data_IF_340538515176
#
_entry.id   IF_340538515176
#
_cell.length_a   1.000
_cell.length_b   1.000
_cell.length_c   1.000
_cell.angle_alpha   90.00
_cell.angle_beta   90.00
_cell.angle_gamma   90.00
#
_symmetry.space_group_name_H-M   'P 1'
#
loop_
_entity.id
_entity.type
_entity.pdbx_description
1 polymer ?
#
# COMPACT_ATOMS: atom_id res chain seq x y z
N UNK A 1 31.97 -13.12 66.81
CA UNK A 1 31.89 -12.37 65.16
C UNK A 1 31.04 -13.77 64.47
N UNK A 2 29.77 -13.85 64.60
CA UNK A 2 28.75 -14.97 63.92
C UNK A 2 28.44 -14.27 62.52
N UNK A 3 28.95 -15.06 61.90
CA UNK A 3 28.80 -15.27 60.23
C UNK A 3 27.74 -15.66 60.14
N UNK A 4 26.49 -14.96 59.70
CA UNK A 4 25.01 -14.88 59.35
C UNK A 4 24.84 -15.59 58.07
N UNK A 5 25.51 -16.65 57.49
CA UNK A 5 25.05 -17.62 56.38
C UNK A 5 23.58 -17.15 55.99
N UNK A 6 23.75 -16.43 54.82
CA UNK A 6 22.49 -15.84 54.33
C UNK A 6 21.60 -16.92 53.54
N UNK A 7 20.85 -18.44 53.94
CA UNK A 7 20.35 -19.17 52.81
C UNK A 7 18.91 -19.08 52.03
N UNK A 8 19.36 -18.42 51.00
CA UNK A 8 18.30 -18.45 50.18
C UNK A 8 16.98 -19.54 50.01
N UNK A 9 16.14 -19.93 50.02
CA UNK A 9 15.37 -21.27 50.01
C UNK A 9 15.25 -21.55 48.23
N UNK A 10 15.43 -22.55 47.73
CA UNK A 10 15.72 -22.44 46.22
C UNK A 10 14.53 -22.48 45.20
N UNK A 11 13.02 -21.74 46.19
CA UNK A 11 12.22 -21.83 45.40
C UNK A 11 12.62 -20.15 45.02
N UNK A 12 12.86 -19.21 46.28
CA UNK A 12 13.34 -17.74 45.75
C UNK A 12 14.28 -17.11 44.77
N UNK A 13 15.34 -18.38 44.70
CA UNK A 13 16.33 -18.62 43.62
C UNK A 13 15.78 -18.46 42.19
N UNK A 14 14.99 -19.74 42.14
CA UNK A 14 14.29 -20.06 40.96
C UNK A 14 13.52 -18.86 40.07
N UNK A 15 12.79 -19.06 41.21
CA UNK A 15 11.82 -17.33 40.70
C UNK A 15 12.91 -15.79 40.31
N UNK A 16 13.88 -15.58 41.40
CA UNK A 16 14.32 -14.50 40.89
C UNK A 16 15.31 -14.91 39.57
N UNK A 17 16.14 -16.19 39.52
CA UNK A 17 16.80 -16.61 37.90
C UNK A 17 16.02 -16.51 36.93
N UNK A 18 14.54 -16.29 37.53
CA UNK A 18 13.15 -16.62 36.15
C UNK A 18 12.96 -15.12 35.99
N UNK A 19 12.83 -14.45 36.46
CA UNK A 19 12.43 -13.06 36.41
C UNK A 19 13.65 -12.44 35.82
N UNK A 20 14.78 -12.26 36.44
CA UNK A 20 16.15 -11.40 35.95
C UNK A 20 16.49 -12.41 34.37
N UNK A 21 15.81 -13.33 33.66
CA UNK A 21 16.66 -13.91 32.92
C UNK A 21 15.03 -13.24 31.75
N UNK A 22 14.46 -13.24 31.87
CA UNK A 22 12.96 -12.47 31.22
C UNK A 22 13.50 -11.56 31.35
N UNK A 23 13.93 -10.60 31.92
CA UNK A 23 14.07 -8.60 32.34
C UNK A 23 15.41 -8.92 30.95
N UNK A 24 16.96 -9.91 31.28
CA UNK A 24 17.59 -10.14 30.08
C UNK A 24 17.16 -10.27 28.55
N UNK A 25 16.35 -10.83 28.39
CA UNK A 25 15.68 -11.69 27.08
C UNK A 25 15.08 -10.31 26.36
N UNK A 26 14.34 -9.70 27.10
CA UNK A 26 13.68 -7.96 26.74
C UNK A 26 14.85 -6.93 26.81
N UNK A 27 15.53 -6.61 27.78
CA UNK A 27 16.27 -6.03 27.44
C UNK A 27 17.52 -6.12 26.01
N UNK A 28 17.73 -7.35 26.02
CA UNK A 28 18.50 -8.08 24.24
C UNK A 28 17.87 -7.77 23.47
N UNK A 29 16.49 -7.70 23.59
CA UNK A 29 15.78 -7.45 22.18
C UNK A 29 15.84 -6.46 21.63
N UNK A 30 15.82 -4.66 22.75
CA UNK A 30 16.29 -3.63 22.18
C UNK A 30 17.55 -3.54 21.98
N UNK A 31 18.51 -3.99 22.60
CA UNK A 31 20.33 -3.40 22.00
C UNK A 31 20.28 -4.36 20.53
N UNK A 32 19.50 -5.45 20.54
CA UNK A 32 19.54 -6.44 19.19
C UNK A 32 18.60 -5.35 17.79
N UNK A 33 17.67 -4.68 18.30
CA UNK A 33 17.06 -4.22 17.59
C UNK A 33 17.75 -2.67 16.79
N UNK A 34 18.46 -2.02 17.71
CA UNK A 34 19.75 -1.16 17.72
C UNK A 34 20.87 -1.70 16.38
N UNK A 35 21.06 -2.85 16.22
CA UNK A 35 22.16 -3.69 15.19
C UNK A 35 21.36 -3.66 14.23
N UNK A 36 22.28 -2.87 12.90
CA UNK A 36 22.13 -2.75 11.35
C UNK A 36 22.31 -4.05 11.02
N UNK A 37 22.88 -4.73 11.15
CA UNK A 37 23.36 -6.13 11.05
C UNK A 37 22.42 -6.89 11.62
N UNK A 38 21.70 -6.79 12.85
CA UNK A 38 20.16 -7.55 12.93
C UNK A 38 19.03 -7.25 12.74
N UNK A 39 19.04 -5.89 11.98
CA UNK A 39 17.43 -5.45 11.47
C UNK A 39 17.98 -5.73 9.95
N UNK A 40 19.24 -6.38 9.21
CA UNK A 40 19.54 -6.68 8.23
C UNK A 40 18.86 -8.26 8.03
N UNK A 41 18.93 -8.94 8.73
CA UNK A 41 18.34 -10.17 8.88
C UNK A 41 16.89 -10.30 9.35
N UNK A 42 16.36 -9.00 9.65
CA UNK A 42 15.24 -9.23 10.04
C UNK A 42 14.06 -8.73 8.18
N UNK A 43 14.82 -7.72 7.94
CA UNK A 43 14.46 -7.60 6.51
C UNK A 43 15.11 -9.10 5.16
N UNK A 44 15.49 -9.88 5.72
CA UNK A 44 15.20 -10.53 4.82
C UNK A 44 14.52 -12.09 4.65
N UNK A 45 13.67 -11.70 5.87
CA UNK A 45 12.30 -11.95 6.47
C UNK A 45 11.36 -11.73 5.42
N UNK A 46 11.19 -10.26 5.14
CA UNK A 46 10.46 -10.26 4.23
C UNK A 46 10.94 -10.11 2.58
N UNK A 47 11.94 -10.09 2.67
CA UNK A 47 12.22 -11.08 0.99
C UNK A 47 11.77 -12.10 0.68
N UNK A 48 12.09 -13.24 2.16
CA UNK A 48 12.12 -14.47 1.94
C UNK A 48 10.25 -14.64 2.44
N UNK A 49 9.37 -13.83 2.59
CA UNK A 49 8.00 -14.17 2.82
C UNK A 49 7.07 -13.63 1.43
N UNK A 50 7.67 -12.38 1.22
CA UNK A 50 7.77 -12.00 -0.31
C UNK A 50 7.41 -13.00 -1.31
N UNK A 51 8.76 -14.10 -1.64
CA UNK A 51 8.95 -14.72 -2.33
C UNK A 51 8.18 -16.31 -2.38
N UNK A 52 8.39 -16.46 -1.25
CA UNK A 52 7.31 -17.89 -0.66
C UNK A 52 5.87 -17.60 -0.97
N UNK A 53 5.38 -16.44 -0.62
CA UNK A 53 3.43 -15.83 -1.33
C UNK A 53 3.63 -16.27 -2.58
N UNK A 54 4.31 -15.62 -3.23
CA UNK A 54 4.76 -15.53 -4.69
C UNK A 54 4.84 -17.27 -5.08
N UNK A 55 5.18 -17.67 -4.70
CA UNK A 55 5.90 -19.10 -5.39
C UNK A 55 4.16 -20.05 -4.71
N UNK A 56 3.84 -20.20 -3.68
CA UNK A 56 2.92 -20.91 -3.14
C UNK A 56 1.35 -19.98 -4.00
N UNK A 57 1.20 -18.66 -3.90
CA UNK A 57 0.24 -17.93 -4.50
C UNK A 57 0.60 -18.75 -5.76
N UNK A 58 -1.18 -18.75 -6.99
CA UNK A 58 -1.14 -18.35 -7.99
C UNK A 58 -1.02 -16.95 -8.69
N UNK A 59 -0.11 -16.39 -9.33
CA UNK A 59 -0.13 -15.00 -9.69
C UNK A 59 -0.97 -14.45 -10.12
N UNK A 60 -2.09 -15.11 -10.77
CA UNK A 60 -3.27 -15.14 -11.36
C UNK A 60 -4.64 -15.13 -10.60
N UNK A 61 -4.44 -15.74 -9.36
CA UNK A 61 -5.15 -16.04 -8.54
C UNK A 61 -5.96 -14.52 -7.79
N UNK A 62 -7.54 -14.56 -7.72
CA UNK A 62 -8.10 -13.70 -8.07
C UNK A 62 -8.43 -13.06 -6.58
N UNK A 63 -8.45 -11.89 -5.73
CA UNK A 63 -8.66 -11.60 -4.48
C UNK A 63 -10.57 -12.32 -4.41
N UNK A 64 -10.62 -13.17 -3.33
CA UNK A 64 -12.39 -13.24 -2.99
C UNK A 64 -13.38 -11.66 -3.38
N UNK A 65 -14.53 -12.21 -4.58
CA UNK A 65 -15.41 -11.39 -4.79
C UNK A 65 -16.55 -11.68 -4.16
N UNK A 66 -17.31 -10.55 -3.86
CA UNK A 66 -18.35 -10.51 -2.74
C UNK A 66 -19.42 -10.08 -3.75
N UNK A 67 -21.18 -11.06 -3.20
CA UNK A 67 -22.52 -10.02 -3.29
C UNK A 67 -22.54 -8.94 -2.87
N UNK A 68 -23.67 -7.89 -3.39
CA UNK A 68 -23.97 -6.94 -3.13
C UNK A 68 -24.64 -6.86 -1.68
N UNK A 69 -25.39 -7.94 -1.54
CA UNK A 69 -25.65 -8.26 -0.30
C UNK A 69 -24.45 -8.32 1.08
N UNK A 70 -23.42 -8.69 0.89
CA UNK A 70 -22.44 -8.50 1.75
C UNK A 70 -21.36 -7.10 1.83
N UNK A 71 -21.75 -6.25 1.00
CA UNK A 71 -21.17 -5.15 1.37
C UNK A 71 -21.60 -4.45 2.16
N UNK A 72 -20.50 -3.76 2.84
CA UNK A 72 -20.69 -3.14 4.47
C UNK A 72 -21.51 -2.08 4.24
N UNK A 73 -22.31 -1.97 5.43
CA UNK A 73 -23.13 -0.56 5.11
C UNK A 73 -22.14 0.56 5.47
N UNK A 74 -21.21 1.16 5.76
CA UNK A 74 -20.32 1.93 6.14
C UNK A 74 -18.88 1.36 5.74
N UNK A 75 -18.39 2.56 4.96
CA UNK A 75 -16.96 2.13 4.31
C UNK A 75 -16.49 3.38 4.69
N UNK A 76 -15.79 3.33 5.74
CA UNK A 76 -14.82 3.70 6.46
C UNK A 76 -13.73 4.53 5.55
N UNK A 77 -13.70 5.95 5.63
CA UNK A 77 -12.87 6.65 4.75
C UNK A 77 -11.26 6.87 5.65
N UNK A 78 -10.09 6.82 5.14
CA UNK A 78 -9.03 6.91 5.67
C UNK A 78 -7.72 7.33 5.35
N UNK A 79 -7.08 7.93 6.22
CA UNK A 79 -5.64 8.40 6.00
C UNK A 79 -6.60 10.15 5.29
N UNK A 80 -6.12 10.85 4.25
CA UNK A 80 -6.60 11.86 3.85
C UNK A 80 -8.06 12.05 3.37
N UNK A 81 -8.89 12.56 4.18
CA UNK A 81 -9.96 12.99 3.53
C UNK A 81 -10.27 13.88 3.20
N UNK A 82 -9.51 14.96 2.21
CA UNK A 82 -9.45 15.79 1.70
C UNK A 82 -8.17 16.35 1.16
N UNK A 83 -7.97 17.11 0.13
CA UNK A 83 -6.74 17.64 -0.36
C UNK A 83 -6.47 19.52 -0.54
N UNK A 84 -6.22 19.95 0.09
CA UNK A 84 -6.09 21.43 -0.03
C UNK A 84 -5.13 22.60 -1.05
N UNK A 85 -4.72 21.71 -2.09
CA UNK A 85 -3.57 22.28 -2.44
C UNK A 85 -4.88 22.91 -3.75
N UNK A 86 -4.29 24.07 -3.97
CA UNK A 86 -5.01 24.90 -5.05
C UNK A 86 -5.40 24.45 -6.25
N UNK A 87 -4.49 23.88 -6.93
CA UNK A 87 -4.79 23.06 -8.16
C UNK A 87 -5.27 21.78 -8.44
N UNK A 88 -5.41 21.36 -7.12
CA UNK A 88 -6.44 20.16 -6.42
C UNK A 88 -8.17 20.67 -6.16
N UNK A 89 -8.38 21.78 -5.58
CA UNK A 89 -9.36 22.26 -5.39
C UNK A 89 -10.43 22.98 -6.72
N UNK A 90 -9.28 23.13 -7.53
CA UNK A 90 -9.60 23.91 -8.71
C UNK A 90 -10.27 22.51 -9.51
N UNK A 91 -9.83 21.69 -9.62
CA UNK A 91 -10.28 19.90 -10.15
C UNK A 91 -11.51 19.81 -9.71
N UNK A 92 -11.62 19.89 -8.10
CA UNK A 92 -13.04 19.76 -7.78
C UNK A 92 -14.08 20.70 -7.93
N UNK A 93 -13.89 21.54 -7.67
CA UNK A 93 -14.77 22.89 -8.56
C UNK A 93 -14.90 22.57 -9.75
N UNK A 94 -14.44 22.66 -10.74
CA UNK A 94 -15.10 21.87 -12.09
C UNK A 94 -15.19 20.31 -12.53
N UNK A 95 -15.61 19.49 -11.34
CA UNK A 95 -16.12 18.76 -11.30
C UNK A 95 -14.92 17.29 -12.32
N UNK A 96 -13.55 18.01 -12.37
CA UNK A 96 -12.31 17.00 -12.79
C UNK A 96 -12.47 17.21 -13.94
N UNK A 97 -13.25 17.98 -15.16
CA UNK A 97 -13.05 18.39 -16.68
C UNK A 97 -12.46 18.73 -16.89
N UNK A 98 -10.71 19.34 -16.73
CA UNK A 98 -9.93 19.45 -17.14
C UNK A 98 -8.42 18.99 -16.66
N UNK A 99 -9.21 17.82 -15.74
CA UNK A 99 -7.93 17.32 -14.86
C UNK A 99 -7.50 16.18 -15.62
N UNK A 100 -6.43 15.40 -15.93
CA UNK A 100 -5.63 14.57 -16.89
C UNK A 100 -4.61 13.75 -15.92
N UNK A 101 -4.84 12.04 -16.05
CA UNK A 101 -3.70 10.97 -16.09
C UNK A 101 -2.61 11.30 -16.48
N UNK A 102 -1.78 11.45 -15.99
CA UNK A 102 -0.21 11.56 -16.78
C UNK A 102 -0.07 9.68 -16.87
N UNK A 103 0.43 9.47 -17.95
CA UNK A 103 1.20 8.22 -17.72
C UNK A 103 2.77 8.37 -18.54
N UNK A 104 3.71 7.84 -17.67
CA UNK A 104 5.10 8.12 -18.48
C UNK A 104 6.05 7.36 -17.62
N UNK A 105 7.19 7.92 -17.85
CA UNK A 105 8.22 7.33 -17.31
C UNK A 105 8.94 5.92 -18.36
N UNK A 106 9.61 4.88 -17.93
CA UNK A 106 9.60 3.85 -18.63
C UNK A 106 8.53 3.71 -20.10
N UNK A 107 7.95 4.48 -20.29
CA UNK A 107 7.37 3.88 -21.62
C UNK A 107 7.61 4.59 -22.85
N UNK A 108 7.05 3.99 -24.52
CA UNK A 108 7.48 4.38 -25.52
C UNK A 108 6.36 5.34 -26.08
N UNK A 109 5.05 5.18 -25.43
CA UNK A 109 4.14 6.60 -25.54
C UNK A 109 3.78 7.24 -24.69
N UNK A 110 3.88 8.56 -23.98
CA UNK A 110 3.68 8.75 -22.78
C UNK A 110 1.90 9.58 -23.09
N UNK A 111 1.38 9.06 -21.95
CA UNK A 111 -0.65 9.25 -21.99
C UNK A 111 -0.73 11.08 -21.23
N UNK A 112 -1.74 11.55 -21.53
CA UNK A 112 -2.33 12.20 -20.76
C UNK A 112 -4.15 11.79 -21.07
N UNK A 113 -5.01 11.12 -19.95
CA UNK A 113 -6.53 10.69 -20.25
C UNK A 113 -7.06 11.60 -19.38
N UNK A 114 -8.13 12.21 -20.30
CA UNK A 114 -8.91 12.87 -19.25
C UNK A 114 -10.14 11.97 -18.67
N UNK A 115 -10.60 12.09 -17.76
CA UNK A 115 -12.11 11.65 -16.92
C UNK A 115 -12.36 10.87 -17.67
N UNK A 116 -12.98 11.41 -18.38
CA UNK A 116 -14.19 11.09 -19.73
C UNK A 116 -13.46 9.77 -20.55
N UNK A 117 -12.27 10.26 -20.54
CA UNK A 117 -11.82 9.04 -21.72
C UNK A 117 -11.28 7.76 -20.97
N UNK A 118 -10.50 7.63 -19.52
CA UNK A 118 -11.03 6.98 -18.86
C UNK A 118 -12.16 5.76 -18.87
N UNK A 119 -13.23 6.41 -18.84
CA UNK A 119 -14.25 5.81 -18.58
C UNK A 119 -15.13 5.29 -19.39
N UNK A 120 -14.93 6.00 -20.75
CA UNK A 120 -15.06 5.23 -22.14
C UNK A 120 -14.34 3.78 -22.24
N UNK A 121 -13.31 3.59 -21.95
CA UNK A 121 -12.47 2.47 -21.42
C UNK A 121 -13.04 1.27 -21.18
N UNK A 122 -12.51 -0.12 -21.39
CA UNK A 122 -12.67 -1.25 -21.15
C UNK A 122 -12.70 -0.58 -19.76
N UNK A 123 -13.96 -1.48 -18.80
CA UNK A 123 -13.44 -1.07 -17.60
C UNK A 123 -13.88 -2.63 -16.09
N UNK A 124 -13.71 -2.73 -15.78
CA UNK A 124 -13.73 -3.47 -14.62
C UNK A 124 -14.54 -3.26 -13.51
N UNK A 125 -15.29 -4.26 -13.01
CA UNK A 125 -16.67 -3.36 -11.50
C UNK A 125 -16.03 -5.11 -11.12
N UNK A 126 -15.68 -4.74 -9.40
CA UNK A 126 -15.65 -5.71 -8.63
C UNK A 126 -16.24 -5.12 -7.07
N UNK A 127 -16.88 -6.37 -6.43
CA UNK A 127 -16.84 -5.95 -5.37
C UNK A 127 -15.80 -6.90 -4.65
N UNK A 128 -15.06 -6.32 -3.79
CA UNK A 128 -13.86 -6.79 -2.88
C UNK A 128 -13.60 -6.23 -1.82
N UNK A 129 -13.04 -7.05 -0.52
CA UNK A 129 -12.98 -6.48 0.77
C UNK A 129 -11.69 -5.62 0.80
N UNK A 130 -11.51 -4.60 1.96
CA UNK A 130 -10.40 -4.01 1.91
C UNK A 130 -9.71 -3.48 3.05
N UNK A 131 -8.93 -4.54 3.20
CA UNK A 131 -8.21 -4.75 4.87
C UNK A 131 -7.26 -3.76 5.16
N UNK A 132 -7.64 -2.80 6.27
CA UNK A 132 -6.84 -1.51 6.70
C UNK A 132 -5.46 -2.36 7.92
N UNK A 133 -4.56 -1.55 7.46
CA UNK A 133 -3.54 -1.86 8.39
C UNK A 133 -4.02 -1.51 9.90
N UNK A 134 -4.97 -0.75 10.20
CA UNK A 134 -5.61 -0.24 11.14
C UNK A 134 -6.41 -1.68 12.31
N UNK A 135 -6.40 -2.77 11.48
CA UNK A 135 -7.32 -3.77 12.04
C UNK A 135 -8.78 -3.33 11.73
N UNK A 136 -8.93 -2.71 10.82
CA UNK A 136 -10.50 -3.03 10.13
C UNK A 136 -10.35 -3.16 8.91
N UNK A 137 -11.93 -3.87 8.25
CA UNK A 137 -12.40 -4.18 7.40
C UNK A 137 -13.08 -3.66 6.25
N UNK A 138 -13.43 -3.50 5.46
CA UNK A 138 -15.04 -3.13 4.68
C UNK A 138 -15.05 -4.25 3.31
N UNK A 139 -16.12 -4.22 2.62
CA UNK A 139 -16.74 -4.85 1.60
C UNK A 139 -17.02 -3.50 0.48
N UNK A 140 -16.31 -3.18 -0.38
CA UNK A 140 -17.16 -2.47 -1.18
C UNK A 140 -17.16 -2.69 -2.67
N UNK A 141 -17.77 -2.18 -3.42
CA UNK A 141 -18.01 -2.26 -5.06
C UNK A 141 -17.15 -0.79 -5.34
N UNK A 142 -16.25 -1.15 -7.01
CA UNK A 142 -15.45 -0.21 -7.35
C UNK A 142 -15.76 -1.07 -8.96
N UNK A 143 -15.36 0.41 -9.79
CA UNK A 143 -15.48 0.46 -10.88
C UNK A 143 -14.17 1.18 -11.14
N UNK A 144 -13.86 0.55 -12.44
CA UNK A 144 -12.50 1.41 -12.98
C UNK A 144 -11.98 0.86 -14.09
N UNK A 145 -10.88 1.54 -14.91
CA UNK A 145 -9.94 1.43 -15.47
C UNK A 145 -8.86 0.15 -15.40
N UNK A 146 -8.74 -0.87 -16.00
CA UNK A 146 -7.74 -2.00 -15.84
C UNK A 146 -6.00 -1.11 -15.89
N UNK A 147 -5.17 -1.40 -14.78
CA UNK A 147 -4.14 -0.47 -15.10
C UNK A 147 -3.18 -1.36 -16.05
N UNK A 148 -3.34 -2.28 -16.45
CA UNK A 148 -2.59 -3.27 -16.98
C UNK A 148 -2.62 -2.81 -18.80
N UNK A 149 -4.21 -2.49 -18.77
CA UNK A 149 -4.50 -1.75 -20.61
C UNK A 149 -3.70 -0.56 -20.66
N UNK A 150 -4.03 0.71 -19.36
CA UNK A 150 -3.42 1.43 -19.32
C UNK A 150 -1.96 1.46 -20.14
N UNK A 151 -0.77 1.13 -19.27
CA UNK A 151 0.42 0.16 -19.54
C UNK A 151 0.48 0.23 -20.89
N UNK A 152 -0.33 -0.62 -21.12
CA UNK A 152 -0.18 -1.80 -22.63
C UNK A 152 -0.27 -0.52 -23.35
N UNK A 153 -1.46 0.37 -23.51
CA UNK A 153 -1.32 1.30 -24.39
C UNK A 153 -0.69 2.54 -24.47
N UNK A 154 0.17 2.88 -23.01
CA UNK A 154 1.90 3.81 -23.01
C UNK A 154 2.67 2.86 -23.55
N UNK A 155 2.99 1.85 -23.94
CA UNK A 155 3.54 1.37 -24.52
C UNK A 155 4.92 0.84 -23.72
N UNK A 156 4.68 0.15 -22.07
CA UNK A 156 5.45 0.11 -21.11
C UNK A 156 6.83 -0.70 -22.00
N UNK A 157 8.03 -0.61 -21.26
CA UNK A 157 9.38 -0.78 -21.15
C UNK A 157 9.40 -2.15 -21.03
N UNK A 158 9.93 -3.18 -21.98
CA UNK A 158 10.50 -4.04 -21.35
C UNK A 158 11.56 -4.23 -19.87
N UNK A 159 12.19 -3.28 -19.65
CA UNK A 159 12.82 -2.90 -18.58
C UNK A 159 12.34 -2.20 -17.17
N UNK A 160 11.02 -1.84 -17.24
CA UNK A 160 10.43 -1.34 -16.39
C UNK A 160 10.21 -2.50 -15.69
N UNK A 161 10.06 -2.63 -13.89
CA UNK A 161 10.22 -3.12 -13.08
C UNK A 161 8.92 -3.19 -11.98
N UNK A 162 8.80 -1.66 -11.71
CA UNK A 162 7.68 -1.02 -11.28
C UNK A 162 6.93 0.38 -11.79
N UNK A 163 6.00 0.50 -10.61
CA UNK A 163 4.55 1.45 -11.35
C UNK A 163 4.75 2.06 -9.79
N UNK A 164 5.25 3.26 -10.36
CA UNK A 164 4.57 4.50 -9.01
C UNK A 164 3.54 5.74 -9.40
N UNK A 165 2.63 5.94 -8.25
CA UNK A 165 1.23 6.01 -8.38
C UNK A 165 1.97 7.93 -7.29
N UNK A 166 1.99 8.89 -8.29
CA UNK A 166 1.87 10.45 -7.38
C UNK A 166 0.45 10.52 -7.36
N UNK A 167 0.32 11.18 -6.04
CA UNK A 167 -0.98 11.60 -5.56
C UNK A 167 -1.18 12.96 -5.18
N UNK A 168 -2.18 13.71 -5.08
CA UNK A 168 -2.43 15.23 -4.89
C UNK A 168 -2.39 15.39 -3.28
N UNK A 169 -2.41 14.18 -2.35
CA UNK A 169 -2.45 14.40 -0.94
C UNK A 169 -1.06 14.41 -0.62
N UNK A 170 -0.69 14.64 0.66
CA UNK A 170 0.39 14.93 1.37
C UNK A 170 0.19 15.06 2.82
N UNK A 171 1.17 14.58 3.19
CA UNK A 171 1.45 14.47 5.47
C UNK A 171 2.66 15.12 5.39
N UNK A 172 2.05 16.80 5.91
CA UNK A 172 2.82 17.70 6.04
C UNK A 172 3.62 18.25 4.81
N UNK A 173 5.20 18.20 4.59
CA UNK A 173 6.03 18.57 3.34
C UNK A 173 5.75 17.38 2.60
N UNK A 174 5.46 16.43 2.35
CA UNK A 174 5.96 15.47 2.00
C UNK A 174 4.62 14.62 1.35
N UNK A 175 4.78 14.72 0.15
CA UNK A 175 3.76 14.28 -0.60
C UNK A 175 3.66 12.35 -0.27
N UNK A 176 2.48 12.08 -0.73
CA UNK A 176 2.11 10.77 -0.80
C UNK A 176 2.20 10.04 -2.32
N UNK A 177 3.04 9.21 -2.29
CA UNK A 177 2.99 8.30 -3.31
C UNK A 177 2.89 6.92 -2.75
N UNK A 178 3.15 5.90 -3.87
CA UNK A 178 2.54 4.44 -3.55
C UNK A 178 3.65 3.41 -4.90
N UNK A 179 4.11 2.21 -4.92
CA UNK A 179 4.56 1.83 -5.69
C UNK A 179 3.93 -0.10 -5.66
N UNK A 180 4.01 -0.39 -6.71
CA UNK A 180 3.86 -1.71 -6.70
C UNK A 180 4.75 -2.74 -7.90
N UNK A 181 4.81 -3.70 -7.99
CA UNK A 181 5.66 -4.56 -9.08
C UNK A 181 4.79 -4.72 -10.04
N UNK A 182 5.18 -5.10 -11.42
CA UNK A 182 4.79 -5.44 -12.53
C UNK A 182 3.52 -6.66 -12.61
N UNK A 183 3.78 -7.93 -11.67
CA UNK A 183 2.75 -8.91 -11.38
C UNK A 183 1.30 -8.14 -10.83
N UNK A 184 1.51 -7.27 -9.91
CA UNK A 184 0.16 -6.65 -9.17
C UNK A 184 0.14 -5.64 -10.07
N UNK A 185 0.72 -4.96 -11.10
CA UNK A 185 0.36 -3.57 -12.19
C UNK A 185 -0.46 -4.63 -13.05
N UNK A 186 -0.34 -5.62 -13.37
CA UNK A 186 -0.96 -6.56 -14.50
C UNK A 186 -2.30 -7.50 -13.90
N UNK A 187 -2.35 -7.43 -12.77
CA UNK A 187 -3.45 -8.65 -11.80
C UNK A 187 -4.60 -7.90 -12.55
N UNK A 188 -5.79 -8.66 -13.01
CA UNK A 188 -6.53 -8.82 -13.21
C UNK A 188 -7.95 -7.65 -12.32
N UNK A 189 -7.45 -7.64 -11.37
CA UNK A 189 -8.36 -6.98 -10.09
C UNK A 189 -7.77 -5.57 -9.89
N UNK A 190 -6.61 -5.04 -10.56
CA UNK A 190 -5.42 -3.78 -10.20
C UNK A 190 -6.45 -3.30 -11.13
N UNK A 191 -6.93 -1.96 -10.47
CA UNK A 191 -7.66 -1.33 -11.45
C UNK A 191 -7.60 0.64 -10.92
N UNK A 192 -7.77 1.23 -11.87
CA UNK A 192 -7.84 2.84 -11.66
C UNK A 192 -9.20 3.15 -10.95
N UNK A 193 -10.19 3.22 -10.02
CA UNK A 193 -10.96 3.29 -9.54
C UNK A 193 -12.02 4.59 -9.92
N UNK A 194 -12.72 4.80 -10.65
CA UNK A 194 -13.44 6.33 -10.64
C UNK A 194 -15.15 6.50 -10.04
N UNK A 195 -15.47 4.98 -9.51
CA UNK A 195 -16.29 4.98 -9.44
C UNK A 195 -16.71 4.18 -7.69
N UNK A 196 -17.20 4.37 -6.80
CA UNK A 196 -17.22 3.52 -5.43
C UNK A 196 -19.06 3.50 -5.43
N UNK A 197 -19.38 1.99 -4.89
CA UNK A 197 -20.83 1.61 -4.44
C UNK A 197 -21.87 2.02 -5.56
N UNK A 198 -21.68 2.20 -6.81
CA UNK A 198 -22.84 2.63 -7.74
C UNK A 198 -22.67 3.69 -8.41
N UNK A 199 -21.49 4.97 -7.51
CA UNK A 199 -21.62 6.20 -7.80
C UNK A 199 -20.50 7.04 -7.91
N UNK A 200 -20.00 7.92 -8.49
CA UNK A 200 -18.97 8.85 -8.65
C UNK A 200 -18.19 8.61 -7.49
N UNK A 201 -16.57 8.26 -7.55
CA UNK A 201 -15.70 8.04 -6.23
C UNK A 201 -15.72 9.10 -6.00
N UNK A 202 -16.25 9.47 -4.60
CA UNK A 202 -16.44 10.62 -3.46
C UNK A 202 -15.05 11.15 -2.92
N UNK A 203 -14.58 12.87 -2.93
CA UNK A 203 -13.31 13.45 -2.81
C UNK A 203 -12.76 12.47 -1.27
N UNK A 204 -13.49 12.41 -0.13
CA UNK A 204 -12.57 11.49 0.77
C UNK A 204 -12.31 10.48 0.45
N UNK A 205 -12.98 9.43 -0.56
CA UNK A 205 -12.43 7.89 -0.40
C UNK A 205 -11.30 8.21 -1.92
N UNK A 206 -11.13 9.49 -2.53
CA UNK A 206 -9.55 9.62 -3.06
C UNK A 206 -10.31 9.85 -4.77
N UNK A 207 -11.18 10.62 -5.35
CA UNK A 207 -11.79 11.34 -6.18
C UNK A 207 -10.37 11.96 -6.91
N UNK A 208 -10.10 12.26 -8.16
CA UNK A 208 -10.60 11.48 -9.55
C UNK A 208 -10.72 9.93 -10.11
N UNK A 209 -9.44 9.41 -9.39
CA UNK A 209 -8.51 8.06 -9.14
C UNK A 209 -8.13 7.39 -7.92
N UNK A 210 -8.29 6.34 -7.31
CA UNK A 210 -8.24 5.36 -6.33
C UNK A 210 -7.55 4.07 -6.86
N UNK A 211 -6.34 3.74 -6.44
CA UNK A 211 -5.70 2.70 -6.94
C UNK A 211 -6.22 1.46 -6.03
N UNK A 212 -6.71 0.66 -6.65
CA UNK A 212 -7.26 -0.72 -6.07
C UNK A 212 -6.05 -1.95 -6.49
N UNK A 213 -5.67 -2.87 -5.61
CA UNK A 213 -4.69 -3.55 -5.92
C UNK A 213 -5.11 -4.70 -4.79
N UNK A 214 -6.02 -5.56 -5.15
CA UNK A 214 -6.95 -6.23 -4.31
C UNK A 214 -6.25 -7.49 -3.31
N UNK A 215 -4.84 -7.89 -3.66
CA UNK A 215 -3.95 -8.69 -3.25
C UNK A 215 -3.20 -8.16 -2.26
N UNK A 216 -3.35 -6.53 -1.77
CA UNK A 216 -2.45 -5.75 -0.75
C UNK A 216 -3.17 -5.06 0.21
N UNK A 217 -2.32 -4.96 1.79
CA UNK A 217 -3.41 -4.13 2.24
C UNK A 217 -3.78 -2.83 2.17
N UNK A 218 -4.54 -2.18 2.82
CA UNK A 218 -5.14 -0.95 2.05
C UNK A 218 -4.43 0.30 2.53
N UNK A 219 -2.97 0.21 2.73
CA UNK A 219 -1.65 1.64 2.43
C UNK A 219 -1.73 1.73 1.13
N UNK A 220 -1.18 0.06 0.31
CA UNK A 220 -1.22 0.48 -1.03
C UNK A 220 -2.15 0.58 -2.10
N UNK A 221 -3.27 0.89 -1.51
CA UNK A 221 -4.59 1.73 -2.42
C UNK A 221 -4.44 3.04 -2.65
N UNK A 222 -3.31 3.44 -3.02
CA UNK A 222 -2.94 4.67 -3.37
C UNK A 222 -4.62 6.06 -3.53
N UNK A 223 -4.55 6.70 -3.35
CA UNK A 223 -5.40 7.92 -3.01
C UNK A 223 -5.55 9.11 -4.20
N UNK A 224 -6.25 9.95 -4.46
CA UNK A 224 -5.80 11.12 -5.64
C UNK A 224 -5.13 10.90 -6.21
N UNK A 225 -4.91 9.73 -7.18
CA UNK A 225 -3.99 9.45 -8.03
C UNK A 225 -3.70 10.27 -8.99
N UNK A 226 -3.02 11.31 -9.71
CA UNK A 226 -2.77 12.17 -10.46
C UNK A 226 -1.78 11.58 -11.65
N UNK A 227 -0.97 10.81 -11.43
CA UNK A 227 0.32 10.23 -12.22
C UNK A 227 0.77 9.41 -11.91
N UNK A 228 1.23 7.97 -12.88
CA UNK A 228 1.50 6.84 -13.06
C UNK A 228 2.58 7.09 -13.90
N UNK A 229 3.76 6.17 -13.16
CA UNK A 229 4.93 6.39 -14.37
C UNK A 229 5.70 4.89 -13.75
N UNK A 230 6.15 4.48 -14.74
CA UNK A 230 6.87 3.33 -15.11
C UNK A 230 8.59 3.58 -14.94
N UNK A 231 9.14 2.57 -13.65
CA UNK A 231 10.20 2.70 -13.45
C UNK A 231 11.18 1.42 -13.57
N UNK A 232 12.21 1.33 -13.39
CA UNK A 232 13.36 0.17 -13.31
C UNK A 232 13.70 0.39 -11.89
N UNK A 233 13.50 1.60 -11.36
CA UNK A 233 14.43 1.49 -9.57
C UNK A 233 13.57 2.54 -9.00
N UNK A 234 12.82 1.86 -7.63
CA UNK A 234 12.89 3.03 -6.95
C UNK A 234 13.28 3.32 -6.29
N UNK A 235 14.33 3.42 -5.95
CA UNK A 235 15.90 4.41 -5.19
C UNK A 235 15.75 5.25 -5.63
N UNK A 236 14.66 6.24 -6.99
CA UNK A 236 14.88 7.16 -7.61
C UNK A 236 14.14 8.42 -7.12
N UNK A 237 12.75 7.71 -5.92
CA UNK A 237 11.80 8.18 -5.09
C UNK A 237 12.17 9.07 -3.76
N UNK A 238 12.14 9.70 -3.50
CA UNK A 238 11.79 9.87 -1.91
C UNK A 238 12.66 9.27 -1.41
N UNK A 239 12.91 8.90 -0.30
CA UNK A 239 13.73 7.74 0.50
C UNK A 239 14.04 6.07 -0.16
N UNK A 240 13.25 5.89 -0.68
CA UNK A 240 13.71 4.71 -1.94
C UNK A 240 13.53 3.58 -1.34
N UNK A 241 11.88 3.72 -0.63
CA UNK A 241 11.60 2.50 0.03
C UNK A 241 10.38 2.19 -0.99
N UNK A 242 9.67 2.83 -1.68
CA UNK A 242 8.81 2.52 -3.02
C UNK A 242 7.57 2.90 -2.58
N UNK A 243 7.29 3.88 -1.33
CA UNK A 243 5.77 4.26 -1.04
C UNK A 243 5.98 4.93 0.30
N UNK A 244 5.10 6.08 0.51
CA UNK A 244 4.85 6.77 1.83
C UNK A 244 4.90 6.37 2.99
N UNK A 245 4.00 4.93 3.51
CA UNK A 245 5.01 4.36 4.65
C UNK A 245 5.54 3.68 4.76
N UNK A 246 6.00 3.37 3.91
CA UNK A 246 7.63 2.27 3.62
C UNK A 246 8.28 3.19 4.05
N UNK A 247 8.71 4.33 3.43
CA UNK A 247 9.86 5.76 3.66
C UNK A 247 9.43 6.27 5.19
N UNK A 248 8.53 6.29 5.63
CA UNK A 248 8.07 7.46 7.21
C UNK A 248 8.21 6.56 8.42
N UNK A 249 7.67 5.24 8.45
CA UNK A 249 7.49 4.01 9.26
C UNK A 249 7.64 2.83 9.08
N UNK A 250 8.41 2.61 7.57
CA UNK A 250 9.50 1.11 7.39
C UNK A 250 8.05 0.40 7.33
N UNK A 251 7.25 1.02 6.40
CA UNK A 251 5.71 -0.78 6.32
C UNK A 251 6.61 -1.76 5.33
N UNK A 252 6.20 -2.69 5.15
CA UNK A 252 7.17 -3.60 4.00
C UNK A 252 6.31 -3.12 2.73
N UNK A 253 7.26 -2.78 2.48
CA UNK A 253 6.75 -2.57 0.52
C UNK A 253 5.81 -3.93 -0.48
N UNK A 254 6.09 -4.77 0.26
CA UNK A 254 5.33 -6.08 -0.26
C UNK A 254 3.86 -6.45 0.58
N UNK A 255 3.01 -5.74 0.88
CA UNK A 255 1.69 -6.06 1.68
C UNK A 255 1.25 -6.99 1.48
N UNK A 256 1.25 -8.00 1.08
CA UNK A 256 0.62 -9.54 0.16
C UNK A 256 -0.60 -9.88 1.64
N UNK A 257 -1.77 -10.11 1.55
CA UNK A 257 -3.07 -10.77 2.02
C UNK A 257 -3.73 -11.85 1.24
#
# INVERSE_FOLDING_TARGET
MTDSKIIMPRRRFLTGAAIGGSGLMLAGCDMLNESDSFRSVLRSGEALNKTAQRIIGDRAALAPEFSESEMSPVFKANGSLSVSTPEYVAHVADSFADWRLKIDGMVTKPLALSLTQLKAMPSREQITRHDCVEGWSAIGKWRGTPLGLLLKQAGLSTKARYVVFHCADSFGANPYYESVDLIDAFHPQTILAWQMNGQTLPVKHGAPLRLRVERQLGYKHAKYVMRVEATDDLGKFYEGKGGYWEDQVDYDWYAGI
#
